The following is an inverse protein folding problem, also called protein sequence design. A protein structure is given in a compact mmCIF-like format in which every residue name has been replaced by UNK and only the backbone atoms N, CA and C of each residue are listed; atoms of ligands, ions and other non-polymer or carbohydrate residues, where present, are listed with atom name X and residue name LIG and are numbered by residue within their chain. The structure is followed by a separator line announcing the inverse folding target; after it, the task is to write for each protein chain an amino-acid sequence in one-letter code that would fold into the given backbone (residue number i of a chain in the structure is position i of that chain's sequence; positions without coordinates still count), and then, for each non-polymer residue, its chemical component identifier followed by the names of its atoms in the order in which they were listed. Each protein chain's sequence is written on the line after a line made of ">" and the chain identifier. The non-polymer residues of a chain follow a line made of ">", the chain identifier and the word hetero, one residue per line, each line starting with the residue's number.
data_IF_277412671289
#
_entry.id   IF_277412671289
#
_cell.length_a   1.000
_cell.length_b   1.000
_cell.length_c   1.000
_cell.angle_alpha   90.00
_cell.angle_beta   90.00
_cell.angle_gamma   90.00
#
_symmetry.space_group_name_H-M   'P 1'
#
loop_
_entity.id
_entity.type
_entity.pdbx_description
1 polymer ?
#
# COMPACT_ATOMS: atom_id res chain seq x y z
N UNK A 1 -3.86 27.85 10.31
CA UNK A 1 -4.30 26.75 10.81
C UNK A 1 -4.19 26.07 12.34
N UNK A 2 -5.20 26.02 13.15
CA UNK A 2 -5.27 25.12 14.16
C UNK A 2 -4.44 23.68 13.89
N UNK A 3 -3.40 23.24 14.98
CA UNK A 3 -3.09 22.07 15.47
C UNK A 3 -3.93 21.68 15.97
N UNK A 4 -5.20 20.74 15.31
CA UNK A 4 -6.04 19.91 15.77
C UNK A 4 -5.80 18.79 15.92
N UNK A 5 -6.60 17.38 16.31
CA UNK A 5 -6.37 16.62 16.06
C UNK A 5 -5.83 15.73 14.50
N UNK A 6 -6.85 16.66 13.62
CA UNK A 6 -6.69 15.92 12.64
C UNK A 6 -5.58 16.26 11.74
N UNK A 7 -5.36 17.49 12.05
CA UNK A 7 -3.67 17.95 11.61
C UNK A 7 -2.70 17.08 12.10
N UNK A 8 -2.76 16.42 13.49
CA UNK A 8 -1.98 15.24 13.50
C UNK A 8 -2.30 14.16 12.87
N UNK A 9 -2.99 13.91 13.03
CA UNK A 9 -3.66 12.11 11.63
C UNK A 9 -3.38 12.46 10.61
N UNK A 10 -3.31 13.40 10.17
CA UNK A 10 -2.49 13.31 8.82
C UNK A 10 -1.33 13.50 8.69
N UNK A 11 -0.27 14.28 9.80
CA UNK A 11 1.10 14.55 10.15
C UNK A 11 1.34 12.76 10.23
N UNK A 12 0.87 11.78 10.86
CA UNK A 12 1.01 10.69 11.45
C UNK A 12 0.90 9.57 9.96
N UNK A 13 -0.39 9.88 9.26
CA UNK A 13 -0.76 9.12 8.22
C UNK A 13 0.32 9.31 6.65
N UNK A 14 1.24 10.46 6.58
CA UNK A 14 1.87 10.77 5.81
C UNK A 14 3.38 9.90 6.50
N UNK A 15 3.69 10.12 7.78
CA UNK A 15 4.67 9.27 8.48
C UNK A 15 4.87 7.75 7.86
N UNK A 16 3.38 7.33 8.18
CA UNK A 16 3.50 5.72 7.79
C UNK A 16 3.52 5.46 6.08
N UNK A 17 3.30 6.64 5.33
CA UNK A 17 3.22 6.18 4.02
C UNK A 17 5.22 6.05 3.75
N UNK A 18 5.72 7.48 4.66
CA UNK A 18 7.14 7.71 4.04
C UNK A 18 7.91 6.52 4.83
N UNK A 19 7.62 5.89 5.60
CA UNK A 19 7.96 4.46 6.73
C UNK A 19 7.96 3.36 5.39
N UNK A 20 6.59 3.55 4.63
CA UNK A 20 6.60 1.98 4.01
C UNK A 20 7.52 1.93 2.92
N UNK A 21 7.58 3.49 2.27
CA UNK A 21 8.36 3.53 0.91
C UNK A 21 9.69 3.44 1.66
N UNK A 22 10.30 3.80 2.73
CA UNK A 22 11.24 3.58 2.88
C UNK A 22 12.18 4.78 3.62
N UNK A 23 12.52 5.68 2.60
CA UNK A 23 13.53 6.63 2.69
C UNK A 23 12.62 8.09 2.09
N UNK A 24 12.75 9.51 2.76
CA UNK A 24 12.57 10.26 2.52
C UNK A 24 12.54 10.68 0.75
N UNK A 25 13.72 10.31 0.63
CA UNK A 25 14.30 10.68 -1.06
C UNK A 25 13.24 10.22 -1.85
N UNK A 26 12.96 8.73 -1.61
CA UNK A 26 12.15 8.24 -2.77
C UNK A 26 10.90 8.23 -2.58
N UNK A 27 10.36 8.61 -1.26
CA UNK A 27 8.83 9.34 -1.25
C UNK A 27 9.03 10.27 -2.22
N UNK A 28 10.07 11.69 -1.82
CA UNK A 28 9.93 13.04 -2.72
C UNK A 28 10.15 12.25 -4.18
N UNK A 29 10.54 11.46 -4.88
CA UNK A 29 10.58 10.81 -6.02
C UNK A 29 9.19 10.62 -6.25
N UNK A 30 8.59 9.97 -5.59
CA UNK A 30 7.47 9.37 -6.26
C UNK A 30 6.35 10.48 -6.54
N UNK A 31 6.45 11.72 -5.03
CA UNK A 31 5.38 12.65 -5.45
C UNK A 31 5.57 13.17 -5.59
N UNK A 32 6.97 13.99 -6.52
CA UNK A 32 7.81 14.53 -7.10
C UNK A 32 7.69 15.77 -6.48
N UNK A 33 8.45 15.72 -5.36
CA UNK A 33 8.89 17.30 -4.58
C UNK A 33 10.41 16.64 -4.02
N UNK A 34 10.97 17.67 -3.61
CA UNK A 34 11.80 17.63 -2.71
C UNK A 34 11.85 16.60 -1.46
N UNK A 35 13.15 16.33 -0.99
CA UNK A 35 13.25 15.11 0.06
C UNK A 35 12.82 16.37 1.82
N UNK A 36 13.26 17.53 1.26
CA UNK A 36 12.99 18.61 2.29
C UNK A 36 11.56 18.90 2.87
N UNK A 37 10.77 19.10 1.65
CA UNK A 37 9.25 18.92 1.43
C UNK A 37 8.47 18.41 1.89
N UNK A 38 9.42 16.64 1.78
CA UNK A 38 8.86 15.29 2.21
C UNK A 38 8.57 15.44 3.62
N UNK A 39 9.97 15.74 4.07
CA UNK A 39 10.44 15.70 5.58
C UNK A 39 9.35 17.21 6.14
N UNK A 40 8.80 17.86 5.75
CA UNK A 40 8.03 19.23 6.56
C UNK A 40 6.79 18.66 6.43
N UNK A 41 6.44 18.17 5.35
CA UNK A 41 4.61 17.10 5.67
C UNK A 41 4.71 16.09 6.64
N UNK A 42 6.03 15.47 6.70
CA UNK A 42 6.11 14.28 8.05
C UNK A 42 6.53 14.78 9.41
N UNK A 43 7.15 15.86 9.59
CA UNK A 43 7.57 16.41 10.66
C UNK A 43 6.17 16.91 11.26
N UNK A 44 6.29 16.73 12.48
CA UNK A 44 4.51 17.38 13.48
C UNK A 44 4.99 18.66 14.16
N UNK A 45 6.28 19.57 13.94
CA UNK A 45 6.21 20.51 13.94
C UNK A 45 6.17 22.03 12.72
N UNK A 46 6.57 21.13 11.39
CA UNK A 46 5.85 21.96 10.58
C UNK A 46 4.61 22.24 10.21
N UNK A 47 3.95 23.17 9.88
CA UNK A 47 2.84 23.60 9.47
C UNK A 47 2.09 22.79 8.03
N UNK A 48 3.14 22.42 7.30
CA UNK A 48 3.03 22.10 6.14
C UNK A 48 2.31 20.87 5.84
N UNK A 49 1.13 20.45 5.37
CA UNK A 49 0.25 19.15 5.01
C UNK A 49 0.72 18.19 3.49
N UNK A 50 1.14 17.23 3.33
CA UNK A 50 0.75 16.78 2.10
C UNK A 50 0.00 17.63 1.04
N UNK A 51 0.10 17.27 -0.33
CA UNK A 51 -1.09 18.05 -0.92
C UNK A 51 -1.82 16.20 -1.16
N UNK A 52 -2.92 16.75 -1.66
CA UNK A 52 -4.18 15.60 -2.24
C UNK A 52 -3.31 14.66 -3.10
N UNK A 53 -2.46 15.13 -4.52
CA UNK A 53 -1.80 14.45 -5.51
C UNK A 53 -0.50 14.08 -5.34
N UNK A 54 0.11 14.66 -3.83
CA UNK A 54 1.82 13.78 -3.59
C UNK A 54 0.82 12.87 -2.83
N UNK A 55 -0.16 12.27 -1.75
CA UNK A 55 -0.46 11.44 -0.95
C UNK A 55 -1.44 10.34 -1.89
N UNK A 56 -2.35 10.61 -2.96
CA UNK A 56 -2.48 9.95 -3.80
C UNK A 56 -1.54 9.21 -4.34
N UNK A 57 -0.23 9.35 -5.14
CA UNK A 57 0.39 8.89 -5.23
C UNK A 57 1.50 8.24 -4.44
N UNK A 58 1.43 8.40 -3.11
CA UNK A 58 2.40 7.82 -2.35
C UNK A 58 1.22 6.59 -1.93
N UNK A 59 -0.13 6.71 -1.59
CA UNK A 59 -0.95 5.35 -1.50
C UNK A 59 -0.99 4.72 -2.43
N UNK A 60 -1.09 4.71 -3.82
CA UNK A 60 -0.77 4.49 -5.13
C UNK A 60 0.29 3.06 -4.98
N UNK A 61 1.45 3.84 -5.07
CA UNK A 61 2.26 3.18 -4.62
C UNK A 61 2.36 2.08 -3.31
N UNK A 62 2.15 2.41 -2.56
CA UNK A 62 2.28 1.40 -1.22
C UNK A 62 0.73 0.60 -1.42
N UNK A 63 0.07 0.50 -1.97
CA UNK A 63 -1.77 0.00 -1.90
C UNK A 63 -2.27 0.53 -0.71
N UNK A 64 -2.59 1.11 -0.11
CA UNK A 64 -2.92 1.57 1.39
C UNK A 64 -3.22 2.83 1.36
N UNK A 65 -4.55 3.37 1.44
CA UNK A 65 -5.21 4.46 1.85
C UNK A 65 -5.12 5.52 2.94
N UNK A 66 -3.49 5.49 3.53
CA UNK A 66 -3.93 5.92 4.95
C UNK A 66 -3.57 7.31 5.10
N UNK A 67 -3.86 8.19 4.29
CA UNK A 67 -4.36 10.06 4.15
C UNK A 67 -5.74 10.15 4.19
N UNK A 68 -6.26 9.03 3.13
CA UNK A 68 -7.35 9.02 2.49
C UNK A 68 -8.47 8.47 3.52
N UNK A 69 -7.36 7.21 4.44
CA UNK A 69 -8.82 6.86 5.33
C UNK A 69 -8.62 7.77 6.51
N UNK A 70 -8.26 8.79 6.83
CA UNK A 70 -8.11 9.96 7.84
C UNK A 70 -8.72 10.75 7.66
N UNK A 71 -8.74 11.60 6.20
CA UNK A 71 -9.95 12.36 5.34
C UNK A 71 -11.57 11.47 5.45
N UNK A 72 -11.73 10.18 4.86
CA UNK A 72 -13.06 9.64 5.21
C UNK A 72 -13.35 9.55 6.97
N UNK A 73 -12.70 9.14 7.83
CA UNK A 73 -12.89 9.09 9.18
C UNK A 73 -13.15 10.79 9.96
N UNK A 74 -12.73 11.30 9.49
CA UNK A 74 -12.58 12.94 9.63
C UNK A 74 -14.14 13.23 9.44
N UNK A 75 -14.27 12.82 8.67
CA UNK A 75 -15.80 13.13 7.97
C UNK A 75 -17.24 12.45 8.22
N UNK A 76 -16.89 10.98 9.37
CA UNK A 76 -17.13 10.30 10.08
C UNK A 76 -18.16 9.08 8.74
N UNK A 77 -17.10 8.66 7.78
CA UNK A 77 -17.15 7.68 7.27
C UNK A 77 -16.13 6.70 7.35
N UNK A 78 -15.72 5.39 6.92
CA UNK A 78 -15.23 4.83 6.81
C UNK A 78 -14.49 4.23 4.83
N UNK A 79 -13.68 3.78 4.86
CA UNK A 79 -13.18 3.94 3.66
C UNK A 79 -13.76 1.80 3.41
N UNK A 80 -14.01 1.36 2.55
CA UNK A 80 -14.11 0.06 2.58
C UNK A 80 -13.54 -0.30 0.59
N UNK A 81 -13.08 -0.97 0.51
CA UNK A 81 -12.12 -1.72 -0.71
C UNK A 81 -13.60 -1.86 -2.19
N UNK A 82 -13.39 -1.56 -2.85
CA UNK A 82 -14.84 -1.73 -3.69
C UNK A 82 -14.89 -3.24 -4.17
N UNK A 83 -13.91 -3.64 -4.13
CA UNK A 83 -13.48 -5.30 -4.49
C UNK A 83 -14.22 -6.24 -3.08
N UNK A 84 -14.14 -5.51 -1.73
CA UNK A 84 -14.75 -6.20 -1.23
C UNK A 84 -13.86 -7.15 -0.34
N UNK A 85 -12.61 -7.28 -0.51
CA UNK A 85 -11.20 -8.26 0.18
C UNK A 85 -10.81 -7.19 0.74
N UNK A 86 -10.97 -7.02 2.39
CA UNK A 86 -10.64 -6.81 3.76
C UNK A 86 -9.26 -7.18 3.24
N UNK A 87 -8.05 -6.92 3.21
CA UNK A 87 -6.44 -6.91 3.77
C UNK A 87 -6.25 -8.42 5.08
N UNK A 88 -6.16 -9.17 4.83
CA UNK A 88 -6.15 -10.34 5.62
C UNK A 88 -5.80 -9.89 6.93
N UNK A 89 -5.75 -10.35 8.16
CA UNK A 89 -5.34 -9.93 9.65
C UNK A 89 -4.47 -10.26 10.22
N UNK A 90 -3.72 -10.89 9.33
CA UNK A 90 -2.93 -11.73 9.94
C UNK A 90 -1.59 -12.31 8.60
N UNK A 91 -0.61 -11.81 8.50
CA UNK A 91 0.88 -11.46 7.75
C UNK A 91 1.00 -13.23 7.55
N UNK A 92 0.08 -14.61 7.96
CA UNK A 92 0.50 -15.80 7.74
C UNK A 92 -0.52 -15.96 6.69
N UNK A 93 -1.96 -15.78 6.91
CA UNK A 93 -3.20 -15.57 6.07
C UNK A 93 -2.68 -15.05 4.29
N UNK A 94 -2.07 -13.79 4.85
CA UNK A 94 -1.38 -12.56 3.61
C UNK A 94 -0.18 -13.60 2.62
N UNK A 95 0.51 -14.47 3.67
CA UNK A 95 1.80 -15.30 3.23
C UNK A 95 1.08 -16.28 2.25
N UNK A 96 0.13 -16.90 2.62
CA UNK A 96 -0.60 -18.29 1.81
C UNK A 96 -1.41 -17.63 0.67
N UNK A 97 -1.95 -16.58 0.56
CA UNK A 97 -2.39 -16.16 -0.96
C UNK A 97 -1.60 -15.93 -1.71
N UNK A 98 -0.02 -15.48 -1.22
CA UNK A 98 0.91 -15.45 -2.22
C UNK A 98 1.39 -16.79 -2.91
N UNK A 99 1.39 -17.35 -1.43
CA UNK A 99 2.20 -18.82 -2.29
C UNK A 99 0.79 -19.90 -3.57
N UNK A 100 -0.42 -19.34 -2.87
CA UNK A 100 -1.68 -19.72 -3.94
C UNK A 100 -1.80 -19.32 -5.18
N UNK A 101 -1.45 -18.32 -5.48
CA UNK A 101 -0.88 -17.56 -6.55
C UNK A 101 -0.11 -17.85 -7.07
N UNK A 102 1.35 -18.09 -7.09
CA UNK A 102 2.18 -18.45 -7.20
C UNK A 102 2.34 -19.69 -7.75
N UNK A 103 1.98 -20.27 -6.75
CA UNK A 103 1.46 -22.03 -7.24
C UNK A 103 0.46 -22.16 -8.52
N UNK A 104 -0.34 -21.20 -8.55
CA UNK A 104 -0.93 -20.78 -10.57
C UNK A 104 -0.21 -20.68 -11.32
N UNK A 105 0.69 -19.48 -11.07
CA UNK A 105 1.80 -18.97 -12.07
C UNK A 105 2.98 -20.36 -12.36
N UNK A 106 3.40 -20.74 -11.27
CA UNK A 106 4.26 -21.89 -11.79
C UNK A 106 3.57 -23.19 -12.63
N UNK A 107 2.09 -23.45 -12.37
CA UNK A 107 1.35 -24.52 -13.12
C UNK A 107 1.30 -24.25 -14.94
N UNK A 108 0.80 -23.02 -14.41
CA UNK A 108 0.71 -22.96 -16.27
C UNK A 108 2.05 -22.55 -16.63
N UNK A 109 3.18 -22.14 -16.28
CA UNK A 109 4.72 -21.86 -17.07
C UNK A 109 5.22 -23.45 -17.17
N UNK A 110 4.87 -24.45 -16.41
CA UNK A 110 5.02 -26.10 -16.60
C UNK A 110 4.18 -26.68 -17.44
N UNK A 111 2.66 -26.15 -17.66
CA UNK A 111 2.49 -26.28 -18.81
C UNK A 111 2.24 -26.27 -20.26
N UNK A 112 3.13 -24.20 -20.24
CA UNK A 112 3.45 -24.07 -21.53
C UNK A 112 4.95 -24.34 -21.92
N UNK A 113 5.83 -24.87 -20.95
CA UNK A 113 6.35 -25.38 -21.41
C UNK A 113 6.94 -26.69 -22.11
N UNK A 114 5.46 -27.72 -21.80
CA UNK A 114 5.44 -29.29 -22.24
C UNK A 114 5.71 -29.25 -23.92
N UNK A 115 5.71 -28.59 -24.74
CA UNK A 115 5.71 -29.03 -26.06
C UNK A 115 7.21 -27.88 -26.34
N UNK A 116 7.58 -27.27 -26.05
CA UNK A 116 8.97 -26.06 -25.88
C UNK A 116 8.49 -25.08 -26.95
N UNK A 117 7.06 -24.46 -26.54
CA UNK A 117 6.50 -23.46 -27.54
C UNK A 117 5.43 -23.12 -26.96
N UNK A 118 6.06 -21.68 -26.28
CA UNK A 118 4.33 -20.60 -25.30
C UNK A 118 4.03 -20.48 -26.83
N UNK A 119 2.72 -20.52 -26.76
CA UNK A 119 2.01 -19.97 -27.62
C UNK A 119 1.40 -18.56 -27.19
N UNK A 120 1.04 -17.70 -28.08
CA UNK A 120 0.30 -16.08 -27.95
C UNK A 120 -0.64 -16.79 -26.52
N UNK A 121 -1.66 -17.75 -26.40
CA UNK A 121 -2.28 -17.45 -25.74
C UNK A 121 -2.12 -17.86 -24.04
N UNK A 122 -0.76 -18.85 -24.06
CA UNK A 122 -0.07 -19.54 -23.12
C UNK A 122 0.50 -18.28 -22.19
N UNK A 123 1.14 -16.99 -23.29
CA UNK A 123 1.72 -15.80 -22.63
C UNK A 123 0.42 -15.69 -22.07
N UNK A 124 -0.87 -15.13 -22.62
CA UNK A 124 -1.75 -14.05 -21.74
C UNK A 124 -2.23 -14.55 -20.42
N UNK A 125 -2.76 -16.22 -20.69
CA UNK A 125 -2.82 -16.95 -19.15
C UNK A 125 -1.75 -16.82 -18.11
N UNK A 126 0.01 -16.87 -18.70
CA UNK A 126 0.65 -16.49 -17.53
C UNK A 126 0.80 -15.11 -17.30
N UNK A 127 0.63 -14.23 -18.38
CA UNK A 127 0.28 -12.44 -17.47
C UNK A 127 -0.89 -12.48 -16.48
N UNK A 128 -2.09 -12.94 -17.13
CA UNK A 128 -3.25 -12.53 -15.77
C UNK A 128 -2.75 -13.55 -14.76
N UNK A 129 -2.30 -14.71 -14.60
CA UNK A 129 -1.77 -15.05 -13.37
C UNK A 129 -0.66 -14.28 -12.62
N UNK A 130 0.44 -13.76 -13.46
CA UNK A 130 1.20 -12.91 -13.22
C UNK A 130 0.71 -11.81 -12.26
N UNK A 131 -0.09 -10.97 -13.41
CA UNK A 131 -0.90 -10.19 -12.15
C UNK A 131 -1.40 -9.63 -10.68
N UNK A 132 -2.31 -11.37 -11.00
CA UNK A 132 -3.27 -12.14 -9.67
C UNK A 132 -2.08 -11.90 -8.17
N UNK A 133 -0.59 -12.29 -9.03
CA UNK A 133 0.11 -12.84 -8.43
C UNK A 133 1.02 -11.11 -7.25
N UNK A 134 0.97 -10.30 -8.34
CA UNK A 134 1.25 -9.22 -7.94
C UNK A 134 0.70 -8.27 -6.92
N UNK A 135 -1.21 -8.76 -7.30
CA UNK A 135 -1.98 -8.27 -6.12
C UNK A 135 -2.13 -9.11 -4.89
N UNK A 136 -1.82 -10.01 -4.51
CA UNK A 136 -1.74 -10.81 -3.86
C UNK A 136 -0.33 -10.56 -2.71
N UNK A 137 0.76 -9.94 -3.64
CA UNK A 137 1.45 -9.16 -2.93
C UNK A 137 1.64 -7.46 -2.63
N UNK A 138 0.52 -7.00 -3.12
CA UNK A 138 0.42 -5.79 -2.55
C UNK A 138 -0.83 -6.25 -1.69
N UNK A 139 -1.58 -6.89 -1.87
CA UNK A 139 -2.55 -7.51 -0.35
C UNK A 139 -1.71 -7.44 1.08
N UNK A 140 -0.71 -8.40 0.99
CA UNK A 140 0.48 -8.63 1.66
C UNK A 140 1.34 -7.36 2.80
N UNK A 141 1.58 -6.71 1.40
CA UNK A 141 2.10 -5.47 1.99
C UNK A 141 0.94 -4.58 2.96
N UNK A 142 0.03 -4.40 2.35
CA UNK A 142 -1.14 -3.69 2.97
C UNK A 142 -1.03 -4.32 4.60
N UNK A 143 -1.54 -5.41 4.49
CA UNK A 143 -1.78 -6.43 5.87
C UNK A 143 -0.89 -5.89 6.78
N UNK A 144 0.63 -6.20 6.42
CA UNK A 144 2.11 -5.49 7.42
C UNK A 144 1.93 -4.23 7.57
N UNK A 145 1.42 -3.35 7.19
CA UNK A 145 1.38 -1.87 7.32
C UNK A 145 0.14 -1.48 8.21
N UNK A 146 -1.19 -1.89 7.97
CA UNK A 146 -1.91 -2.21 9.08
C UNK A 146 -2.05 -2.96 10.19
N UNK A 147 -0.90 -4.41 10.05
CA UNK A 147 -0.73 -4.72 11.56
C UNK A 147 0.42 -3.35 11.98
N UNK A 148 1.51 -2.82 11.72
CA UNK A 148 1.92 -1.89 12.32
C UNK A 148 1.27 -1.27 12.54
N UNK A 149 0.43 -0.45 12.08
CA UNK A 149 -0.49 1.13 12.89
C UNK A 149 -1.31 0.46 14.13
N UNK A 150 -1.58 -0.62 14.36
CA UNK A 150 -2.69 -1.31 14.95
C UNK A 150 -1.44 -1.47 16.35
N UNK A 151 -0.34 -1.80 16.07
CA UNK A 151 0.70 -1.89 17.31
C UNK A 151 0.87 -0.79 18.16
N UNK A 152 0.78 0.13 17.48
CA UNK A 152 1.51 1.51 17.60
C UNK A 152 0.26 2.60 18.09
N UNK A 153 -0.84 2.39 17.69
CA UNK A 153 -2.14 2.59 18.02
C UNK A 153 -2.54 2.28 19.77
N UNK A 154 -1.97 0.96 20.02
CA UNK A 154 -1.83 -0.43 21.37
C UNK A 154 -0.61 0.45 22.07
N UNK A 155 0.18 1.09 21.81
CA UNK A 155 1.63 1.55 22.56
C UNK A 155 1.40 2.68 22.66
N UNK A 156 0.17 3.54 22.32
CA UNK A 156 0.18 4.87 22.58
C UNK A 156 -1.12 5.58 23.74
N UNK A 157 -1.52 3.97 23.85
CA UNK A 157 -2.61 3.55 24.79
C UNK A 157 -1.92 3.54 26.23
#
# INVERSE_FOLDING_TARGET
>A
MQRDEWFFRIKTATRALVKMIGTHEDAGAIAGVSKTQMHRWAHPQDSDLITLTAAMKLEAECGMPCVSEVMAAQSGFRLVSAEGKAPPNCMVTAFAGIADEFGEVSGRVADAIQDGLVSPNEHTAINDALHKLAEAVRVAKGTSASLRAVDEMRRAS
#
